data_IF_622318277041
#
_entry.id   IF_622318277041
#
_cell.length_a   1.000
_cell.length_b   1.000
_cell.length_c   1.000
_cell.angle_alpha   90.00
_cell.angle_beta   90.00
_cell.angle_gamma   90.00
#
_symmetry.space_group_name_H-M   'P 1'
#
loop_
_entity.id
_entity.type
_entity.pdbx_description
1 polymer ?
#
# COMPACT_ATOMS: atom_id res chain seq x y z
N UNK A 1 6.71 -15.17 -29.04
CA UNK A 1 6.00 -15.17 -27.66
C UNK A 1 6.85 -13.75 -27.02
N UNK A 2 5.86 -12.61 -26.59
CA UNK A 2 6.14 -11.53 -25.59
C UNK A 2 6.60 -11.77 -24.32
N UNK A 3 7.84 -11.28 -23.80
CA UNK A 3 7.88 -11.69 -22.12
C UNK A 3 6.67 -10.60 -21.30
N UNK A 4 5.90 -10.26 -21.98
CA UNK A 4 5.19 -9.36 -21.35
C UNK A 4 3.65 -10.13 -20.94
N UNK A 5 3.86 -11.34 -21.68
CA UNK A 5 2.08 -12.34 -21.50
C UNK A 5 2.21 -13.22 -20.17
N UNK A 6 3.63 -12.87 -18.83
CA UNK A 6 3.80 -13.47 -17.55
C UNK A 6 3.38 -12.91 -16.73
N UNK A 7 2.51 -11.51 -16.39
CA UNK A 7 2.19 -11.28 -15.21
C UNK A 7 1.05 -12.16 -14.48
N UNK A 8 1.60 -12.34 -12.97
CA UNK A 8 0.64 -13.33 -12.80
C UNK A 8 -0.73 -12.45 -12.37
N UNK A 9 -1.75 -12.94 -12.32
CA UNK A 9 -2.91 -12.85 -12.29
C UNK A 9 -3.12 -11.55 -10.86
N UNK A 10 -3.62 -11.08 -11.04
CA UNK A 10 -3.87 -9.93 -9.86
C UNK A 10 -4.32 -10.62 -8.71
N UNK A 11 -5.40 -11.14 -8.37
CA UNK A 11 -5.56 -12.19 -7.52
C UNK A 11 -4.37 -13.18 -6.76
N UNK A 12 -3.91 -13.48 -7.92
CA UNK A 12 -2.49 -14.80 -7.11
C UNK A 12 -1.27 -13.79 -6.71
N UNK A 13 -1.46 -12.57 -7.08
CA UNK A 13 -0.41 -11.56 -6.51
C UNK A 13 -0.29 -11.04 -5.00
N UNK A 14 -1.89 -10.63 -5.09
CA UNK A 14 -2.83 -10.01 -3.39
C UNK A 14 -2.50 -11.70 -2.64
N UNK A 15 -2.76 -12.89 -3.21
CA UNK A 15 -2.26 -14.23 -2.43
C UNK A 15 -0.99 -13.88 -1.72
N UNK A 16 -0.50 -14.01 -2.65
CA UNK A 16 1.80 -13.92 -1.99
C UNK A 16 1.82 -13.02 -1.34
N UNK A 17 1.41 -11.84 -1.58
CA UNK A 17 1.55 -10.63 -0.33
C UNK A 17 1.03 -10.82 0.92
N UNK A 18 -0.37 -11.13 0.81
CA UNK A 18 -0.98 -11.40 2.08
C UNK A 18 0.06 -12.65 3.17
N UNK A 19 0.39 -13.73 2.59
CA UNK A 19 1.34 -15.01 3.18
C UNK A 19 2.58 -13.93 3.22
N UNK A 20 3.17 -13.33 2.33
CA UNK A 20 4.30 -12.67 3.35
C UNK A 20 3.57 -11.67 4.32
N UNK A 21 2.80 -10.85 4.33
CA UNK A 21 2.41 -10.12 5.82
C UNK A 21 2.04 -11.23 7.06
N UNK A 22 1.75 -12.47 6.82
CA UNK A 22 1.48 -13.53 7.74
C UNK A 22 2.27 -13.73 8.09
N UNK A 23 3.55 -14.23 7.49
CA UNK A 23 5.29 -14.78 8.15
C UNK A 23 5.71 -13.69 8.79
N UNK A 24 5.25 -12.02 8.52
CA UNK A 24 5.27 -10.92 9.33
C UNK A 24 4.92 -10.88 10.74
N UNK A 25 3.41 -11.30 10.54
CA UNK A 25 2.58 -11.17 11.71
C UNK A 25 2.96 -12.21 12.53
N UNK A 26 3.44 -13.43 12.08
CA UNK A 26 3.68 -14.59 12.98
C UNK A 26 5.21 -13.72 13.60
N UNK A 27 6.66 -13.34 13.32
CA UNK A 27 7.99 -12.97 13.72
C UNK A 27 6.98 -12.16 14.68
N UNK A 28 6.06 -11.14 14.57
CA UNK A 28 6.02 -9.87 15.41
C UNK A 28 5.00 -10.15 17.03
N UNK A 29 4.63 -11.68 16.66
CA UNK A 29 3.64 -12.19 17.65
C UNK A 29 2.41 -11.25 17.04
N UNK A 30 2.60 -11.27 16.50
CA UNK A 30 0.55 -10.59 16.01
C UNK A 30 -0.35 -11.01 15.26
N UNK A 31 -1.19 -10.74 14.53
CA UNK A 31 -2.11 -11.22 13.52
C UNK A 31 -2.08 -9.95 12.30
N UNK A 32 -2.50 -11.09 11.23
CA UNK A 32 -2.65 -9.96 9.72
C UNK A 32 -3.92 -9.00 9.74
N UNK A 33 -5.20 -9.82 11.12
CA UNK A 33 -5.45 -8.55 11.02
C UNK A 33 -5.18 -6.97 11.65
N UNK A 34 -4.31 -6.87 12.64
CA UNK A 34 -3.92 -6.00 13.03
C UNK A 34 -2.60 -5.56 12.65
N UNK A 35 -1.98 -6.41 11.38
CA UNK A 35 -1.02 -5.23 10.36
C UNK A 35 -2.19 -4.73 9.34
N UNK A 36 -3.13 -4.94 8.59
CA UNK A 36 -3.97 -4.09 8.01
C UNK A 36 -5.21 -3.83 8.24
N UNK A 37 -5.17 -2.75 8.80
CA UNK A 37 -6.36 -1.50 8.91
C UNK A 37 -6.96 -1.50 7.80
N UNK A 38 -8.45 -2.09 7.49
CA UNK A 38 -9.22 -2.12 6.65
C UNK A 38 -9.37 0.00 5.84
N UNK A 39 -9.39 0.16 7.93
CA UNK A 39 -9.78 1.76 7.14
C UNK A 39 -8.40 2.43 6.52
N UNK A 40 -7.21 2.30 7.37
CA UNK A 40 -6.27 2.92 6.15
C UNK A 40 -5.81 2.48 5.03
N UNK A 41 -6.02 0.83 4.75
CA UNK A 41 -6.09 0.66 3.14
C UNK A 41 -6.89 1.56 2.06
N UNK A 42 -8.22 1.80 2.95
CA UNK A 42 -9.54 2.36 1.77
C UNK A 42 -9.00 3.59 2.13
N UNK A 43 -8.83 4.38 2.55
CA UNK A 43 -7.86 5.53 2.55
C UNK A 43 -7.05 6.38 1.98
N UNK A 44 -5.88 4.34 1.46
CA UNK A 44 -4.96 4.49 1.02
C UNK A 44 -5.21 4.47 -0.79
N UNK A 45 -6.05 3.42 -0.92
CA UNK A 45 -5.99 3.20 -1.99
C UNK A 45 -7.72 3.71 -3.04
N UNK A 46 -8.16 4.13 -2.07
CA UNK A 46 -9.66 5.07 -2.49
C UNK A 46 -10.53 3.57 -2.94
N UNK A 47 -10.11 2.32 -2.37
CA UNK A 47 -11.33 1.31 -2.17
C UNK A 47 -11.94 1.63 -1.25
N UNK A 48 -13.46 0.88 -1.82
CA UNK A 48 -14.85 0.76 -0.39
C UNK A 48 -14.23 -0.27 0.83
N UNK A 49 -14.32 -0.12 2.11
CA UNK A 49 -14.01 -0.77 3.05
C UNK A 49 -14.53 -1.98 3.08
N UNK A 50 -15.94 -2.38 2.71
CA UNK A 50 -16.36 -3.50 2.26
C UNK A 50 -15.78 -4.38 1.19
N UNK A 51 -15.17 -3.70 0.21
CA UNK A 51 -14.36 -4.01 -0.78
C UNK A 51 -13.44 -4.77 -0.78
N UNK A 52 -12.68 -3.83 0.34
CA UNK A 52 -10.94 -4.11 0.52
C UNK A 52 -11.21 -5.18 2.00
N UNK A 53 -12.45 -5.37 2.70
CA UNK A 53 -12.35 -7.21 3.14
C UNK A 53 -12.58 -8.17 2.06
N UNK A 54 -13.36 -8.12 1.09
CA UNK A 54 -13.52 -9.14 0.38
C UNK A 54 -11.97 -9.25 0.07
N UNK A 55 -11.69 -8.18 -0.58
CA UNK A 55 -10.19 -8.50 -1.63
C UNK A 55 -9.04 -8.97 -1.07
N UNK A 56 -9.43 -8.80 0.50
CA UNK A 56 -8.37 -9.73 1.61
C UNK A 56 -9.02 -11.00 2.12
N UNK A 57 -10.11 -11.25 1.89
CA UNK A 57 -10.41 -12.65 2.35
C UNK A 57 -10.52 -13.68 0.63
N UNK A 58 -9.83 -12.99 -0.23
CA UNK A 58 -9.76 -14.01 -1.30
C UNK A 58 -10.74 -13.57 -2.31
N UNK A 59 -11.69 -12.91 -2.67
CA UNK A 59 -12.65 -12.37 -3.69
C UNK A 59 -11.78 -11.48 -4.89
N UNK A 60 -11.72 -12.10 -5.99
CA UNK A 60 -10.82 -12.01 -6.78
C UNK A 60 -11.26 -10.39 -7.41
N UNK A 61 -10.04 -9.70 -7.80
CA UNK A 61 -10.48 -8.35 -7.85
C UNK A 61 -10.86 -8.20 -9.59
N UNK A 62 -11.83 -7.17 -9.66
CA UNK A 62 -12.31 -6.75 -10.55
C UNK A 62 -11.40 -6.67 -11.81
N UNK A 63 -11.49 -7.00 -13.01
CA UNK A 63 -10.69 -7.19 -14.38
C UNK A 63 -11.55 -6.04 -15.09
N UNK A 64 -9.95 -5.45 -15.73
CA UNK A 64 -10.36 -4.36 -16.74
C UNK A 64 -10.75 -4.82 -18.15
N UNK A 65 -11.86 -4.81 -18.57
CA UNK A 65 -12.72 -5.35 -19.84
C UNK A 65 -11.37 -5.18 -21.26
N UNK A 66 -11.52 -6.12 -21.48
CA UNK A 66 -10.46 -6.33 -23.06
C UNK A 66 -11.08 -5.66 -24.31
N UNK A 67 -12.59 -5.67 -24.37
CA UNK A 67 -12.88 -4.95 -25.19
C UNK A 67 -12.94 -3.24 -25.24
N UNK A 68 -12.29 -2.61 -26.59
CA UNK A 68 -12.15 -0.96 -26.55
C UNK A 68 -13.54 -0.19 -25.90
N UNK A 69 -14.76 -0.20 -25.99
CA UNK A 69 -15.73 0.72 -25.40
C UNK A 69 -15.97 0.04 -24.17
N UNK A 70 -16.31 -1.05 -23.70
CA UNK A 70 -16.78 -1.39 -22.30
C UNK A 70 -15.17 -1.07 -21.64
N UNK A 71 -14.00 -1.05 -21.60
CA UNK A 71 -12.94 -0.64 -21.29
C UNK A 71 -12.87 0.84 -20.44
N UNK A 72 -13.59 1.56 -21.78
CA UNK A 72 -13.67 3.20 -21.61
C UNK A 72 -14.38 3.29 -20.58
N UNK A 73 -15.88 2.49 -20.71
CA UNK A 73 -16.85 2.63 -19.81
C UNK A 73 -16.34 1.95 -18.44
N UNK A 74 -15.56 1.13 -18.33
CA UNK A 74 -14.93 0.59 -16.82
C UNK A 74 -13.86 1.69 -16.58
N UNK A 75 -13.17 2.39 -17.39
CA UNK A 75 -12.13 3.82 -16.32
C UNK A 75 -13.24 4.96 -16.16
N UNK A 76 -13.69 5.05 -16.67
CA UNK A 76 -14.82 6.05 -16.68
C UNK A 76 -15.58 5.67 -14.98
N UNK A 77 -16.40 4.76 -14.86
CA UNK A 77 -17.05 4.53 -13.51
C UNK A 77 -15.64 4.72 -12.49
N UNK A 78 -14.67 3.37 -12.55
CA UNK A 78 -13.39 3.89 -11.69
C UNK A 78 -13.01 5.39 -11.57
N UNK A 79 -12.62 6.20 -12.41
CA UNK A 79 -12.43 7.75 -12.13
C UNK A 79 -13.42 8.16 -11.20
N UNK A 80 -14.45 8.24 -11.53
CA UNK A 80 -15.92 8.22 -10.84
C UNK A 80 -15.88 8.12 -9.30
N UNK A 81 -15.98 6.90 -8.74
CA UNK A 81 -16.11 6.03 -7.62
C UNK A 81 -14.54 6.88 -7.32
N UNK A 82 -13.71 6.96 -7.66
CA UNK A 82 -12.01 7.25 -6.98
C UNK A 82 -12.53 8.63 -6.41
N UNK A 83 -13.03 9.89 -7.43
CA UNK A 83 -13.17 11.02 -7.15
C UNK A 83 -13.70 11.23 -5.80
N UNK A 84 -15.13 11.14 -6.12
CA UNK A 84 -16.30 11.04 -5.32
C UNK A 84 -16.44 10.30 -4.00
N UNK A 85 -15.04 9.10 -3.93
CA UNK A 85 -14.61 8.59 -2.59
C UNK A 85 -13.67 9.70 -2.06
N UNK A 86 -12.46 10.61 -3.25
CA UNK A 86 -11.27 11.25 -2.29
C UNK A 86 -12.58 12.72 -1.90
N UNK A 87 -13.82 13.03 -2.99
CA UNK A 87 -14.80 14.53 -2.14
C UNK A 87 -15.39 13.88 -0.73
N UNK A 88 -15.22 12.47 -0.67
CA UNK A 88 -15.78 12.51 0.78
C UNK A 88 -15.07 12.24 2.00
N UNK A 89 -13.78 11.78 1.41
CA UNK A 89 -12.86 11.26 2.82
C UNK A 89 -11.74 12.31 2.72
N UNK A 90 -11.46 13.21 2.19
CA UNK A 90 -10.56 14.10 2.09
C UNK A 90 -11.64 15.88 1.99
N UNK A 91 -11.46 15.47 3.75
CA UNK A 91 -12.40 17.12 3.44
C UNK A 91 -11.00 18.42 4.35
N UNK A 92 -12.10 19.10 4.04
CA UNK A 92 -10.89 20.50 4.60
C UNK A 92 -11.59 21.19 5.85
N UNK A 93 -10.48 21.47 6.68
CA UNK A 93 -11.34 22.14 8.08
C UNK A 93 -11.57 23.15 7.76
N UNK A 94 -12.95 23.52 8.31
CA UNK A 94 -13.63 24.69 8.76
C UNK A 94 -13.87 24.72 10.11
N UNK A 95 -13.55 26.65 9.89
CA UNK A 95 -14.66 26.73 12.08
C UNK A 95 -16.05 25.75 12.33
N UNK A 96 -16.66 25.31 11.46
CA UNK A 96 -17.96 24.43 11.37
C UNK A 96 -17.35 22.84 11.60
N UNK A 97 -16.15 22.30 11.11
CA UNK A 97 -15.88 21.35 11.62
C UNK A 97 -15.40 20.48 10.03
N UNK A 98 -15.26 19.29 9.90
CA UNK A 98 -14.61 18.72 8.57
C UNK A 98 -15.70 18.84 7.31
N UNK A 99 -15.54 19.48 6.28
CA UNK A 99 -16.62 19.79 5.35
C UNK A 99 -15.86 19.38 4.08
N UNK A 100 -16.65 18.35 2.94
CA UNK A 100 -16.53 18.44 1.59
C UNK A 100 -15.59 19.74 0.97
N UNK A 101 -15.26 19.30 0.04
CA UNK A 101 -14.42 20.80 -1.20
C UNK A 101 -15.60 20.94 -2.13
N UNK A 102 -16.12 22.22 -2.24
CA UNK A 102 -16.86 22.60 -2.96
C UNK A 102 -16.12 22.58 -4.78
N UNK A 103 -17.64 22.53 -5.70
CA UNK A 103 -16.60 22.35 -7.16
C UNK A 103 -16.23 23.66 -7.53
N UNK A 104 -16.43 24.91 -6.76
CA UNK A 104 -15.50 25.98 -6.98
C UNK A 104 -14.29 26.44 -6.87
N UNK A 105 -14.10 25.71 -5.55
CA UNK A 105 -12.60 25.42 -4.71
C UNK A 105 -12.04 24.28 -5.67
N UNK A 106 -12.12 23.30 -5.78
CA UNK A 106 -11.66 22.03 -6.74
C UNK A 106 -11.41 22.95 -8.09
N UNK A 107 -12.44 23.65 -8.56
CA UNK A 107 -12.27 24.28 -10.00
C UNK A 107 -10.88 25.30 -9.74
N UNK A 108 -11.08 26.26 -8.51
CA UNK A 108 -10.33 27.38 -8.54
C UNK A 108 -8.01 26.65 -8.07
N UNK A 109 -8.36 25.92 -7.82
CA UNK A 109 -7.36 25.17 -7.30
C UNK A 109 -6.24 24.01 -8.56
N UNK A 110 -7.44 23.58 -9.33
CA UNK A 110 -7.04 22.89 -10.40
C UNK A 110 -6.89 23.16 -11.42
N UNK A 111 -7.20 24.39 -11.66
CA UNK A 111 -7.92 25.13 -12.97
C UNK A 111 -8.43 24.43 -13.81
N UNK A 112 -9.62 23.01 -13.60
CA UNK A 112 -10.37 22.69 -14.38
C UNK A 112 -11.76 23.44 -14.30
N UNK A 113 -12.33 23.52 -14.85
CA UNK A 113 -13.67 24.40 -15.07
C UNK A 113 -14.82 23.54 -13.91
N UNK A 114 -15.94 24.22 -13.48
CA UNK A 114 -16.16 23.19 -12.26
C UNK A 114 -17.59 22.75 -13.05
N UNK A 115 -18.34 23.06 -14.28
CA UNK A 115 -18.52 22.04 -14.94
C UNK A 115 -18.03 20.86 -15.52
N UNK A 116 -16.75 21.23 -15.72
CA UNK A 116 -15.79 20.06 -15.72
C UNK A 116 -16.05 18.82 -14.60
N UNK A 117 -15.47 19.42 -13.76
CA UNK A 117 -15.46 18.64 -12.24
C UNK A 117 -16.77 17.97 -11.67
N UNK A 118 -18.01 18.73 -12.08
CA UNK A 118 -18.74 17.93 -11.76
C UNK A 118 -19.41 16.96 -13.03
N UNK A 119 -18.61 16.92 -14.42
CA UNK A 119 -19.53 16.40 -15.34
C UNK A 119 -18.43 14.76 -14.77
N UNK A 120 -17.22 15.24 -14.30
CA UNK A 120 -16.38 13.65 -14.05
C UNK A 120 -17.10 12.83 -12.90
N UNK A 121 -17.45 13.79 -11.86
CA UNK A 121 -18.54 13.53 -10.49
C UNK A 121 -19.36 12.49 -11.17
N UNK A 122 -19.83 12.74 -12.12
CA UNK A 122 -21.16 12.03 -12.60
C UNK A 122 -20.74 11.17 -13.39
N UNK A 123 -19.60 11.39 -13.52
CA UNK A 123 -19.13 10.00 -14.71
C UNK A 123 -19.31 10.24 -16.56
N UNK A 124 -20.23 11.44 -16.56
CA UNK A 124 -20.17 11.85 -18.14
C UNK A 124 -19.11 11.77 -18.95
N UNK A 125 -18.00 12.60 -18.55
CA UNK A 125 -16.62 12.45 -19.16
C UNK A 125 -15.59 11.65 -18.32
N UNK A 126 -14.51 11.39 -19.22
CA UNK A 126 -13.54 10.59 -18.78
C UNK A 126 -12.72 11.75 -18.78
N UNK A 127 -11.99 11.53 -17.38
CA UNK A 127 -10.28 12.53 -17.14
C UNK A 127 -9.24 11.98 -18.23
N UNK A 128 -8.75 13.31 -18.46
CA UNK A 128 -7.31 12.96 -19.50
C UNK A 128 -6.52 12.96 -18.61
N UNK A 129 -5.42 12.38 -18.57
CA UNK A 129 -4.07 12.36 -17.48
C UNK A 129 -3.96 13.63 -16.81
N UNK A 130 -3.76 14.98 -17.40
CA UNK A 130 -3.73 16.29 -16.56
C UNK A 130 -4.55 16.66 -15.87
N UNK A 131 -5.72 16.33 -16.00
CA UNK A 131 -7.41 16.57 -15.18
C UNK A 131 -7.18 15.29 -14.13
N UNK A 132 -6.31 14.58 -13.98
CA UNK A 132 -6.33 13.24 -13.52
C UNK A 132 -5.27 13.55 -11.92
N UNK A 133 -4.06 14.14 -12.78
CA UNK A 133 -2.68 14.25 -12.08
C UNK A 133 -3.03 15.84 -11.08
N UNK A 134 -3.57 16.57 -12.08
CA UNK A 134 -4.22 18.44 -10.63
C UNK A 134 -5.13 17.82 -10.24
N UNK A 135 -6.21 16.69 -10.29
CA UNK A 135 -7.00 16.37 -8.88
C UNK A 135 -6.36 15.11 -8.07
N UNK A 136 -5.13 14.51 -8.37
CA UNK A 136 -4.59 13.49 -7.69
C UNK A 136 -3.88 14.73 -6.48
N UNK A 137 -3.09 15.64 -6.73
CA UNK A 137 -2.40 16.74 -6.60
C UNK A 137 -3.05 17.56 -5.88
N UNK A 138 -4.41 17.78 -6.28
CA UNK A 138 -4.87 18.78 -4.82
C UNK A 138 -5.51 18.09 -3.99
N UNK A 139 -5.61 16.46 -3.80
CA UNK A 139 -6.04 15.52 -2.45
C UNK A 139 -5.45 15.34 -1.87
N UNK A 140 -3.73 15.31 -2.76
CA UNK A 140 -2.71 14.66 -1.96
C UNK A 140 -2.77 13.34 -2.14
N UNK A 141 -2.82 12.93 -2.82
CA UNK A 141 -3.16 11.33 -3.01
C UNK A 141 -1.60 10.87 -3.95
N UNK A 142 -1.36 10.22 -4.01
CA UNK A 142 0.00 9.39 -5.05
C UNK A 142 -0.75 9.71 -6.15
N UNK A 143 0.07 9.53 -7.49
CA UNK A 143 -0.17 9.48 -8.90
C UNK A 143 -0.53 8.27 -9.40
N UNK A 144 -1.69 8.00 -9.70
CA UNK A 144 -2.11 6.95 -10.57
C UNK A 144 -4.07 6.40 -9.67
N UNK A 145 -4.07 7.38 -8.91
CA UNK A 145 -5.01 6.92 -7.72
C UNK A 145 -6.32 6.70 -7.93
N UNK A 146 -6.56 7.60 -9.00
CA UNK A 146 -7.82 7.92 -9.57
C UNK A 146 -8.05 6.94 -11.08
N UNK A 147 -7.09 6.42 -11.36
CA UNK A 147 -6.86 5.69 -12.43
C UNK A 147 -6.39 3.77 -12.50
N UNK A 148 -5.56 3.65 -11.70
CA UNK A 148 -5.45 2.33 -11.05
C UNK A 148 -6.93 1.44 -10.27
N UNK A 149 -6.53 0.15 -11.44
CA UNK A 149 -7.93 -0.97 -10.80
C UNK A 149 -7.70 -1.54 -9.56
N UNK A 150 -8.71 -1.42 -8.70
CA UNK A 150 -8.68 -2.16 -7.56
C UNK A 150 -7.60 -2.67 -6.94
N UNK A 151 -7.28 -4.10 -8.06
CA UNK A 151 -5.70 -5.25 -7.55
C UNK A 151 -5.11 -4.18 -7.83
N UNK A 152 -4.48 -3.47 -8.74
CA UNK A 152 -3.39 -3.02 -8.78
C UNK A 152 -3.11 -2.04 -7.69
N UNK A 153 -4.00 -1.13 -7.02
CA UNK A 153 -4.43 -0.34 -5.57
C UNK A 153 -3.62 -0.59 -4.31
N UNK A 154 -4.15 -2.09 -4.45
CA UNK A 154 -3.88 -2.92 -2.70
C UNK A 154 -2.57 -3.61 -3.13
N UNK A 155 -2.60 -3.92 -4.48
CA UNK A 155 -1.15 -4.56 -4.76
C UNK A 155 0.49 -3.47 -4.47
N UNK A 156 -0.12 -2.39 -5.15
CA UNK A 156 0.76 -1.28 -4.75
C UNK A 156 1.19 -1.12 -3.20
N UNK A 157 -0.08 -1.50 -2.57
CA UNK A 157 -0.42 -0.72 -1.26
C UNK A 157 0.48 -2.26 0.04
N UNK A 158 0.05 -3.58 -0.60
CA UNK A 158 0.68 -4.04 0.14
C UNK A 158 2.40 -4.67 -0.13
N UNK A 159 2.55 -3.94 -1.44
CA UNK A 159 4.08 -3.94 -1.56
C UNK A 159 4.50 -3.25 -1.01
N UNK A 160 4.26 -2.41 -0.84
CA UNK A 160 4.91 -1.00 0.30
C UNK A 160 4.89 -1.77 1.61
N UNK A 161 4.31 -1.85 1.89
CA UNK A 161 3.67 -2.43 3.58
C UNK A 161 4.75 -3.70 3.69
N UNK A 162 4.93 -4.85 2.93
CA UNK A 162 5.82 -5.79 3.34
C UNK A 162 7.34 -5.55 2.64
N UNK A 163 7.58 -4.29 1.65
CA UNK A 163 8.88 -3.95 1.68
C UNK A 163 9.32 -2.73 2.35
N UNK A 164 8.79 -2.37 2.64
CA UNK A 164 9.03 -0.65 3.46
C UNK A 164 8.64 -0.86 5.16
N UNK A 165 7.64 -1.05 5.41
CA UNK A 165 6.56 -0.50 6.53
C UNK A 165 7.11 -1.80 7.66
N UNK A 166 6.61 -3.21 7.26
CA UNK A 166 6.73 -4.64 8.10
C UNK A 166 8.43 -4.43 8.48
N UNK A 167 9.34 -4.32 7.53
CA UNK A 167 10.62 -4.41 7.73
C UNK A 167 11.30 -3.72 9.28
N UNK A 168 10.46 -2.41 9.00
CA UNK A 168 11.29 -1.52 9.83
C UNK A 168 10.33 -1.57 10.92
N UNK A 169 9.04 -1.85 11.23
CA UNK A 169 8.21 -2.71 12.23
C UNK A 169 9.09 -3.61 13.00
N UNK A 170 9.64 -4.69 12.53
CA UNK A 170 10.17 -5.54 12.91
C UNK A 170 11.70 -5.46 13.50
N UNK A 171 12.31 -4.53 12.75
CA UNK A 171 13.54 -4.14 13.44
C UNK A 171 13.13 -2.99 14.59
N UNK A 172 12.41 -2.41 14.90
CA UNK A 172 11.79 -1.82 15.92
C UNK A 172 11.19 -2.31 17.25
N UNK A 173 11.20 -3.64 16.50
CA UNK A 173 10.30 -4.41 17.53
C UNK A 173 12.03 -5.15 18.19
N UNK A 174 12.65 -5.62 17.54
CA UNK A 174 13.60 -5.99 18.06
C UNK A 174 14.69 -5.10 18.83
N UNK A 175 14.78 -3.93 17.95
CA UNK A 175 15.55 -2.77 19.04
C UNK A 175 14.71 -2.40 20.37
N UNK A 176 13.09 -2.87 20.74
CA UNK A 176 13.04 -2.54 21.75
C UNK A 176 13.04 -3.68 22.83
N UNK A 177 13.08 -4.55 22.20
CA UNK A 177 13.48 -6.03 23.38
C UNK A 177 14.74 -6.15 23.67
N UNK A 178 15.68 -5.75 22.72
CA UNK A 178 17.53 -5.54 23.03
C UNK A 178 17.36 -4.70 24.35
N UNK A 179 16.94 -3.14 24.07
CA UNK A 179 16.49 -2.06 24.70
C UNK A 179 15.99 -2.17 26.42
N UNK A 180 14.79 -2.93 26.30
CA UNK A 180 14.15 -3.88 27.57
C UNK A 180 15.04 -4.70 28.60
N UNK A 181 15.62 -5.94 27.38
CA UNK A 181 16.69 -6.43 28.39
C UNK A 181 18.09 -5.85 28.74
N UNK A 182 17.98 -4.96 28.31
CA UNK A 182 19.47 -4.28 28.49
C UNK A 182 19.30 -3.38 29.88
N UNK A 183 17.79 -2.91 30.04
CA UNK A 183 17.94 -2.54 31.23
C UNK A 183 17.05 -3.38 32.44
N UNK A 184 16.94 -4.64 32.01
CA UNK A 184 16.44 -5.44 33.31
C UNK A 184 18.08 -6.18 33.66
N UNK A 185 18.86 -6.07 32.79
CA UNK A 185 20.56 -6.68 33.32
C UNK A 185 20.47 -5.49 34.12
N UNK A 186 20.89 -4.06 33.91
CA UNK A 186 21.57 -3.32 34.29
C UNK A 186 20.82 -3.16 36.35
N UNK A 187 19.61 -3.43 36.17
CA UNK A 187 18.91 -3.47 36.88
C UNK A 187 19.06 -4.84 37.83
N UNK A 188 19.95 -5.67 37.40
CA UNK A 188 20.24 -7.50 38.09
C UNK A 188 21.77 -6.88 38.91
N UNK A 189 22.62 -6.08 38.05
CA UNK A 189 23.74 -6.39 37.87
C UNK A 189 24.72 -5.13 38.55
N UNK A 190 25.08 -5.70 39.75
CA UNK A 190 25.88 -5.41 40.82
C UNK A 190 27.07 -6.17 40.06
N UNK A 191 27.39 -6.18 39.72
CA UNK A 191 28.89 -6.53 39.31
C UNK A 191 29.60 -7.36 37.41
N UNK A 192 28.68 -7.44 36.82
CA UNK A 192 29.01 -8.03 36.01
C UNK A 192 28.76 -7.17 34.15
N UNK A 193 29.57 -6.60 33.84
CA UNK A 193 29.68 -5.87 32.75
C UNK A 193 30.05 -6.20 31.50
N UNK A 194 30.29 -7.24 31.42
CA UNK A 194 31.11 -8.01 30.14
C UNK A 194 30.23 -8.83 29.31
N UNK A 195 29.02 -9.72 30.03
CA UNK A 195 28.60 -10.94 29.27
C UNK A 195 27.49 -10.41 28.35
N UNK A 196 26.97 -8.95 28.70
CA UNK A 196 26.25 -8.12 27.98
C UNK A 196 26.09 -8.10 26.12
N UNK A 197 27.23 -7.94 25.52
CA UNK A 197 27.99 -7.54 24.27
C UNK A 197 27.86 -8.68 23.71
N UNK A 198 28.35 -10.32 24.38
CA UNK A 198 28.79 -11.42 24.15
C UNK A 198 27.01 -11.56 23.87
N UNK A 199 25.62 -11.57 24.92
CA UNK A 199 24.78 -12.46 24.79
C UNK A 199 23.99 -11.48 23.24
N UNK A 200 24.34 -10.09 22.78
CA UNK A 200 23.37 -9.52 22.12
C UNK A 200 24.27 -9.55 20.82
N UNK A 201 25.56 -10.61 20.26
CA UNK A 201 26.43 -10.86 18.85
C UNK A 201 25.05 -11.71 18.42
N UNK A 202 24.26 -12.95 19.10
CA UNK A 202 23.38 -13.60 17.96
C UNK A 202 22.13 -13.29 17.57
N UNK A 203 21.69 -11.73 18.65
CA UNK A 203 20.87 -11.53 17.48
C UNK A 203 20.64 -10.68 16.81
N UNK A 204 22.29 -9.89 17.13
CA UNK A 204 22.56 -9.01 15.67
C UNK A 204 23.12 -9.80 14.85
N UNK A 205 23.27 -11.17 14.52
CA UNK A 205 23.76 -12.20 13.42
C UNK A 205 22.68 -12.29 13.14
N UNK A 206 21.06 -12.13 13.93
CA UNK A 206 20.06 -12.54 13.29
C UNK A 206 19.38 -11.56 12.28
N UNK A 207 19.66 -10.51 12.85
CA UNK A 207 19.46 -9.05 11.99
C UNK A 207 20.33 -8.98 10.82
N UNK A 208 21.37 -8.88 10.65
CA UNK A 208 22.27 -8.88 9.78
C UNK A 208 21.88 -10.06 8.86
N UNK A 209 21.66 -11.76 9.30
CA UNK A 209 21.26 -12.37 8.10
C UNK A 209 19.21 -12.26 7.64
N UNK A 210 18.84 -11.78 8.23
CA UNK A 210 17.77 -11.31 7.84
C UNK A 210 17.39 -9.95 6.48
N UNK A 211 18.79 -9.15 6.98
CA UNK A 211 19.15 -8.18 5.64
C UNK A 211 19.96 -8.52 4.57
N UNK A 212 20.45 -9.15 4.87
CA UNK A 212 21.69 -9.82 3.70
C UNK A 212 20.79 -11.25 3.05
N UNK A 213 19.70 -11.84 3.64
CA UNK A 213 18.97 -12.62 2.86
C UNK A 213 18.21 -11.96 1.51
N UNK A 214 17.71 -10.99 1.10
CA UNK A 214 17.08 -9.94 0.60
C UNK A 214 18.16 -9.57 -0.04
N UNK A 215 18.87 -9.80 -0.56
CA UNK A 215 20.29 -9.29 -1.26
C UNK A 215 20.23 -10.33 -2.31
N UNK A 216 20.74 -11.46 -1.35
CA UNK A 216 20.94 -12.84 -2.45
C UNK A 216 19.85 -13.19 -3.13
N UNK A 217 18.62 -13.15 -3.50
CA UNK A 217 16.98 -13.90 -3.81
C UNK A 217 16.62 -13.00 -5.21
N UNK A 218 17.74 -12.36 -5.50
CA UNK A 218 17.57 -11.74 -7.02
C UNK A 218 18.44 -11.59 -8.05
N UNK A 219 20.19 -12.13 -8.11
CA UNK A 219 20.56 -12.72 -9.07
C UNK A 219 21.21 -14.15 -9.04
N UNK A 220 20.24 -14.94 -9.89
CA UNK A 220 20.26 -16.14 -10.25
C UNK A 220 19.22 -16.61 -11.05
N UNK A 221 18.85 -15.96 -12.17
CA UNK A 221 19.16 -16.70 -13.51
C UNK A 221 19.15 -15.85 -14.61
N UNK A 222 20.38 -16.58 -14.79
CA UNK A 222 20.64 -15.78 -16.60
C UNK A 222 22.19 -16.97 -16.63
N UNK A 223 21.89 -17.47 -16.96
CA UNK A 223 23.28 -18.64 -17.94
C UNK A 223 23.15 -20.12 -18.09
N UNK A 224 22.39 -20.42 -18.91
CA UNK A 224 22.65 -21.61 -19.62
C UNK A 224 22.85 -21.54 -20.98
N UNK A 225 24.26 -21.28 -21.67
CA UNK A 225 24.94 -21.79 -22.88
C UNK A 225 24.41 -22.64 -23.29
N UNK A 226 24.40 -22.83 -24.76
CA UNK A 226 24.07 -24.04 -25.46
C UNK A 226 25.20 -24.83 -25.92
N UNK A 227 25.43 -26.39 -26.44
CA UNK A 227 26.11 -26.58 -27.66
C UNK A 227 24.95 -26.98 -28.85
#
# INVERSE_FOLDING_TARGET
VNPADHQPAPGHEIARLLDDVDAYAARLGTSRARLLDVGLISHATGIEPERVRGLLAGEPPEEEPREKNARELFRKALFKERLRFLQRTRLKETFAGREPYGLREISRATGISAQHVSNLLNGERGANHDHAARLEVFFRVPEGFCSRTEGAALIAYLRRMVNEDLPKLATRAVLQELGARSVALRSTADGAQIDTLRDLLPALDELVKVIQGKQSGGAQEGGRERP
#
